data_IF_413669716319
#
_entry.id   IF_413669716319
#
_cell.length_a   1.000
_cell.length_b   1.000
_cell.length_c   1.000
_cell.angle_alpha   90.00
_cell.angle_beta   90.00
_cell.angle_gamma   90.00
#
_symmetry.space_group_name_H-M   'P 1'
#
loop_
_entity.id
_entity.type
_entity.pdbx_description
1 polymer ?
#
# COMPACT_ATOMS: atom_id res chain seq x y z
N UNK A 1 3.35 29.50 -3.99
CA UNK A 1 4.22 27.83 -3.02
C UNK A 1 3.17 27.64 -2.14
N UNK A 2 3.02 26.47 -2.06
CA UNK A 2 1.69 26.10 -1.09
C UNK A 2 2.16 24.95 -0.20
N UNK A 3 1.90 24.85 0.84
CA UNK A 3 2.15 24.43 2.01
C UNK A 3 1.20 23.66 2.48
N UNK A 4 0.96 22.44 3.01
CA UNK A 4 0.23 21.16 3.08
C UNK A 4 0.29 20.44 4.23
N UNK A 5 -0.79 20.65 4.74
CA UNK A 5 -0.92 19.75 6.02
C UNK A 5 -2.54 19.12 5.87
N UNK A 6 -2.86 17.75 6.74
CA UNK A 6 -3.73 17.06 7.46
C UNK A 6 -5.30 18.00 6.41
N UNK A 7 -5.14 18.97 7.24
CA UNK A 7 -6.70 19.83 7.59
C UNK A 7 -6.56 21.20 6.33
N UNK A 8 -5.80 21.32 6.19
CA UNK A 8 -5.26 23.00 5.51
C UNK A 8 -3.86 23.22 4.62
N UNK A 9 -4.65 24.33 4.09
CA UNK A 9 -3.15 24.24 2.57
C UNK A 9 -2.94 26.22 3.17
N UNK A 10 -1.85 26.44 3.20
CA UNK A 10 -1.02 27.68 2.96
C UNK A 10 -0.61 27.99 1.67
N UNK A 11 -1.11 29.35 0.96
CA UNK A 11 -0.20 29.32 -0.47
C UNK A 11 -0.21 30.91 -0.28
N UNK A 12 1.16 30.86 -0.77
CA UNK A 12 1.19 31.90 -1.25
C UNK A 12 1.71 32.50 -2.55
N UNK A 13 1.40 33.60 -3.17
CA UNK A 13 1.43 34.06 -4.75
C UNK A 13 3.07 35.06 -4.33
N UNK A 14 3.66 34.98 -5.64
CA UNK A 14 4.23 36.73 -5.72
C UNK A 14 4.34 36.73 -6.91
N UNK A 15 3.88 38.45 -7.03
CA UNK A 15 3.18 39.14 -8.67
C UNK A 15 4.96 39.52 -9.10
N UNK A 16 4.64 40.08 -9.88
CA UNK A 16 5.98 40.75 -10.90
C UNK A 16 6.31 41.84 -10.16
N UNK A 17 5.51 42.60 -9.45
CA UNK A 17 6.09 43.74 -8.64
C UNK A 17 6.41 43.50 -6.71
N UNK A 18 6.70 42.64 -6.84
CA UNK A 18 7.51 42.60 -5.26
C UNK A 18 5.96 42.26 -4.75
N UNK A 19 4.59 42.21 -4.62
CA UNK A 19 3.41 42.47 -3.78
C UNK A 19 3.40 40.34 -3.87
N UNK A 20 3.29 40.27 -2.12
CA UNK A 20 2.65 39.05 -2.20
C UNK A 20 1.37 38.84 -1.17
N UNK A 21 1.09 37.94 -1.91
CA UNK A 21 -0.77 37.84 -1.16
C UNK A 21 -0.46 36.24 -0.67
N UNK A 22 -0.99 36.24 0.29
CA UNK A 22 -0.80 34.72 1.38
C UNK A 22 -2.82 34.79 1.56
N UNK A 23 -3.29 33.11 1.30
CA UNK A 23 -4.24 32.68 1.75
C UNK A 23 -4.60 31.01 2.05
N UNK A 24 -5.17 31.05 3.34
CA UNK A 24 -5.38 30.16 3.77
C UNK A 24 -6.89 29.23 3.17
N UNK A 25 -6.79 27.96 3.00
CA UNK A 25 -7.73 27.25 2.40
C UNK A 25 -7.31 25.65 3.16
N UNK A 26 -9.14 25.28 3.18
CA UNK A 26 -9.14 23.73 3.96
C UNK A 26 -8.27 22.83 2.89
N UNK A 27 -8.35 21.30 3.08
CA UNK A 27 -7.98 20.37 2.25
C UNK A 27 -9.29 19.89 1.39
N UNK A 28 -10.26 20.31 1.89
CA UNK A 28 -11.89 20.12 0.86
C UNK A 28 -11.34 20.11 -0.30
N UNK A 29 -12.32 19.46 -1.34
CA UNK A 29 -12.40 19.84 -2.75
C UNK A 29 -12.83 21.35 -3.32
N UNK A 30 -13.63 21.66 -2.31
CA UNK A 30 -14.69 23.06 -2.69
C UNK A 30 -13.21 24.08 -2.58
N UNK A 31 -12.76 23.97 -1.64
CA UNK A 31 -11.87 25.01 -1.12
C UNK A 31 -10.36 24.92 -2.10
N UNK A 32 -9.96 23.45 -2.26
CA UNK A 32 -8.83 22.97 -3.57
C UNK A 32 -9.03 23.89 -4.71
N UNK A 33 -10.58 23.74 -5.16
CA UNK A 33 -10.92 24.50 -6.64
C UNK A 33 -11.14 25.66 -6.11
N UNK A 34 -11.23 26.81 -4.78
CA UNK A 34 -11.20 27.92 -5.05
C UNK A 34 -9.95 28.41 -5.11
N UNK A 35 -8.76 27.73 -4.49
CA UNK A 35 -7.08 27.77 -4.79
C UNK A 35 -6.91 27.79 -6.13
N UNK A 36 -7.22 26.93 -7.16
CA UNK A 36 -7.19 26.88 -8.47
C UNK A 36 -7.90 28.31 -8.98
N UNK A 37 -9.14 28.84 -8.53
CA UNK A 37 -9.84 29.68 -9.17
C UNK A 37 -8.74 31.46 -8.97
N UNK A 38 -8.02 31.07 -7.58
CA UNK A 38 -7.28 32.24 -7.15
C UNK A 38 -6.58 32.40 -8.23
N UNK A 39 -5.77 31.19 -8.38
CA UNK A 39 -4.37 31.01 -9.10
C UNK A 39 -4.92 31.51 -10.41
N UNK A 40 -5.71 30.86 -11.62
CA UNK A 40 -6.36 31.61 -12.07
C UNK A 40 -6.41 33.25 -12.56
N UNK A 41 -6.73 33.50 -12.00
CA UNK A 41 -7.48 35.05 -11.52
C UNK A 41 -6.02 35.96 -11.47
N UNK A 42 -4.83 35.42 -10.67
CA UNK A 42 -3.97 36.09 -10.79
C UNK A 42 -2.95 35.28 -11.81
N UNK A 43 -3.27 34.81 -12.64
CA UNK A 43 -2.07 34.48 -13.99
C UNK A 43 -0.94 33.90 -13.50
N UNK A 44 -1.31 33.00 -12.61
CA UNK A 44 0.14 32.45 -12.17
C UNK A 44 0.48 31.33 -12.54
N UNK A 45 1.92 31.35 -13.14
CA UNK A 45 2.49 30.71 -14.52
C UNK A 45 3.01 29.32 -13.55
N UNK A 46 3.15 29.27 -12.46
CA UNK A 46 3.45 27.83 -12.19
C UNK A 46 3.83 28.09 -10.51
N UNK A 47 2.51 26.80 -9.84
CA UNK A 47 2.71 26.31 -8.71
C UNK A 47 3.58 25.46 -7.69
N UNK A 48 3.67 25.47 -6.94
CA UNK A 48 4.92 24.32 -6.21
C UNK A 48 4.24 24.09 -4.76
N UNK A 49 4.18 23.03 -4.69
CA UNK A 49 3.91 22.24 -3.14
C UNK A 49 5.10 21.02 -3.02
N UNK A 50 5.26 20.94 -1.38
CA UNK A 50 6.20 19.89 -0.98
C UNK A 50 5.41 18.59 -1.14
N UNK A 51 5.98 17.79 -1.43
CA UNK A 51 5.84 16.06 -1.22
C UNK A 51 5.89 15.74 0.05
N UNK A 52 5.03 16.16 1.05
CA UNK A 52 4.45 15.54 2.34
C UNK A 52 3.85 14.71 2.46
N UNK A 53 4.32 13.75 2.97
CA UNK A 53 3.07 12.41 3.42
C UNK A 53 2.35 12.01 1.78
N UNK A 54 1.09 11.73 2.15
CA UNK A 54 0.14 11.71 0.72
C UNK A 54 -1.01 12.88 0.74
N UNK A 55 -0.44 14.11 1.12
CA UNK A 55 -1.40 14.56 1.64
C UNK A 55 -1.27 15.68 0.19
N UNK A 56 -0.15 16.29 -1.10
CA UNK A 56 -0.41 16.23 -1.50
C UNK A 56 -0.97 16.03 -2.86
N UNK A 57 -1.27 14.93 -2.77
CA UNK A 57 -1.78 13.55 -3.71
C UNK A 57 -2.83 14.27 -4.53
N UNK A 58 -4.51 14.66 -3.61
CA UNK A 58 -5.18 14.78 -3.89
C UNK A 58 -5.42 16.66 -4.76
N UNK A 59 -4.54 17.49 -4.13
CA UNK A 59 -4.22 18.59 -4.61
C UNK A 59 -3.80 18.71 -5.88
N UNK A 60 -2.38 18.08 -6.27
CA UNK A 60 -1.54 17.42 -7.45
C UNK A 60 -2.88 17.05 -8.68
N UNK A 61 -3.65 16.01 -8.13
CA UNK A 61 -4.63 15.78 -8.92
C UNK A 61 -5.82 16.99 -9.71
N UNK A 62 -6.65 17.57 -8.57
CA UNK A 62 -7.18 18.07 -9.28
C UNK A 62 -6.49 19.29 -9.71
N UNK A 63 -5.09 19.80 -9.41
CA UNK A 63 -4.23 20.66 -10.58
C UNK A 63 -4.15 20.03 -12.19
N UNK A 64 -4.04 19.26 -11.72
CA UNK A 64 -4.00 18.10 -13.38
C UNK A 64 -5.33 18.17 -13.64
N UNK A 65 -6.55 17.98 -13.07
CA UNK A 65 -7.80 17.94 -14.26
C UNK A 65 -8.07 19.03 -14.49
N UNK A 66 -7.46 20.55 -13.75
CA UNK A 66 -7.72 21.93 -13.97
C UNK A 66 -6.55 22.41 -14.92
N UNK A 67 -5.63 21.97 -15.39
CA UNK A 67 -4.78 22.20 -15.66
C UNK A 67 -3.55 23.04 -15.22
N UNK A 68 -3.58 23.31 -14.24
CA UNK A 68 -2.75 24.13 -13.21
C UNK A 68 -1.18 23.86 -13.56
N UNK A 69 0.02 24.42 -14.02
CA UNK A 69 1.00 23.81 -14.03
C UNK A 69 1.85 23.75 -12.25
N UNK A 70 1.81 22.73 -12.20
CA UNK A 70 2.59 22.39 -11.05
C UNK A 70 3.70 21.95 -10.78
N UNK A 71 4.39 21.88 -9.85
CA UNK A 71 5.76 21.53 -9.26
C UNK A 71 5.65 20.68 -7.91
N UNK A 72 5.92 19.67 -7.51
CA UNK A 72 5.77 18.79 -6.04
C UNK A 72 7.51 19.03 -6.22
N UNK A 73 7.94 19.41 -5.08
CA UNK A 73 9.64 19.31 -4.75
C UNK A 73 9.54 18.61 -3.46
N UNK A 74 10.83 17.52 -3.41
CA UNK A 74 11.07 17.37 -2.45
C UNK A 74 11.25 17.74 -0.68
N UNK A 75 10.84 17.63 0.11
CA UNK A 75 11.04 17.96 1.23
C UNK A 75 12.37 17.96 2.04
N UNK A 76 13.11 17.33 1.69
CA UNK A 76 14.90 16.93 2.26
C UNK A 76 15.44 18.34 1.05
N UNK A 77 15.20 19.08 -0.23
CA UNK A 77 15.58 19.74 -1.07
C UNK A 77 15.23 20.76 -0.61
N UNK A 78 14.14 21.15 0.19
CA UNK A 78 13.72 22.80 0.34
C UNK A 78 14.10 22.61 2.12
N UNK A 79 14.75 21.49 3.08
CA UNK A 79 15.30 21.67 4.39
C UNK A 79 16.62 21.66 4.34
N UNK A 80 16.87 21.61 2.97
CA UNK A 80 18.83 21.90 2.79
C UNK A 80 19.28 23.22 2.81
N UNK A 81 18.16 24.10 2.70
CA UNK A 81 18.71 25.61 2.57
C UNK A 81 18.23 26.13 3.60
N UNK A 82 19.26 27.25 4.34
CA UNK A 82 19.00 27.53 5.57
C UNK A 82 17.55 28.89 5.66
N UNK A 83 17.24 28.53 6.84
CA UNK A 83 16.04 29.47 7.03
C UNK A 83 14.73 29.20 8.04
N UNK A 84 13.86 30.19 8.39
CA UNK A 84 13.10 29.72 9.76
C UNK A 84 11.51 29.70 9.39
N UNK A 85 11.51 28.80 9.97
CA UNK A 85 10.24 27.59 9.84
C UNK A 85 8.89 28.20 10.44
N UNK A 86 7.70 28.50 9.53
CA UNK A 86 6.42 28.65 10.28
C UNK A 86 5.52 27.81 8.98
N UNK A 87 4.54 27.95 8.76
CA UNK A 87 3.88 27.42 8.15
C UNK A 87 3.10 28.25 6.82
N UNK A 88 3.60 29.71 7.30
CA UNK A 88 3.18 30.72 5.77
C UNK A 88 4.47 30.97 5.66
N UNK A 89 5.44 31.17 6.52
CA UNK A 89 6.59 31.38 6.14
C UNK A 89 7.69 29.58 4.83
N UNK A 90 6.95 28.82 4.98
CA UNK A 90 7.11 27.51 4.46
C UNK A 90 6.42 28.05 3.14
N UNK A 91 4.96 28.19 2.92
CA UNK A 91 4.36 28.50 1.80
C UNK A 91 5.01 29.75 1.11
N UNK A 92 5.64 30.78 1.37
CA UNK A 92 6.69 32.15 1.19
C UNK A 92 7.80 31.21 0.75
N UNK A 93 8.41 30.77 1.41
CA UNK A 93 9.48 29.97 1.28
C UNK A 93 9.62 29.46 -0.13
N UNK A 94 8.61 28.45 -0.35
CA UNK A 94 8.50 27.43 -1.20
C UNK A 94 8.38 28.83 -2.49
N UNK A 95 7.81 29.83 -2.91
CA UNK A 95 7.24 30.61 -3.76
C UNK A 95 8.46 31.12 -4.28
N UNK A 96 9.33 31.25 -2.86
CA UNK A 96 10.75 32.12 -3.59
C UNK A 96 11.55 31.33 -3.74
N UNK A 97 11.72 30.37 -3.43
CA UNK A 97 12.89 29.28 -4.28
C UNK A 97 12.47 29.05 -5.78
N UNK A 98 11.39 28.55 -5.55
CA UNK A 98 10.42 28.65 -7.18
C UNK A 98 10.64 29.66 -8.12
N UNK A 99 11.00 30.48 -7.75
CA UNK A 99 10.96 32.13 -8.03
C UNK A 99 12.75 32.46 -8.49
N UNK A 100 13.38 31.92 -7.76
CA UNK A 100 14.64 31.84 -7.99
C UNK A 100 15.44 30.57 -8.69
N UNK A 101 14.61 29.70 -9.27
CA UNK A 101 15.17 28.21 -9.73
C UNK A 101 16.05 27.26 -8.88
N UNK A 102 15.76 27.71 -7.28
CA UNK A 102 16.66 26.84 -6.62
C UNK A 102 16.17 25.34 -5.99
N UNK A 103 14.95 25.18 -6.79
CA UNK A 103 14.00 23.66 -6.64
C UNK A 103 13.74 22.88 -7.71
N UNK A 104 13.95 21.77 -7.70
CA UNK A 104 14.10 20.78 -8.75
C UNK A 104 12.85 20.27 -8.28
N UNK A 105 11.99 20.09 -9.42
CA UNK A 105 10.56 19.17 -9.61
C UNK A 105 11.08 17.67 -8.97
N UNK A 106 9.97 17.17 -8.74
CA UNK A 106 10.25 15.42 -8.63
C UNK A 106 9.76 15.27 -9.99
N UNK A 107 10.24 14.11 -10.20
CA UNK A 107 8.85 13.75 -11.49
C UNK A 107 7.89 12.20 -10.82
N UNK A 108 7.13 13.47 -11.27
CA UNK A 108 5.26 12.38 -10.52
C UNK A 108 4.79 11.95 -12.39
N UNK A 109 4.80 10.18 -12.19
CA UNK A 109 4.00 9.80 -13.63
C UNK A 109 3.12 10.43 -13.76
N UNK A 110 2.62 9.82 -14.94
CA UNK A 110 1.17 10.37 -15.43
C UNK A 110 0.01 9.32 -14.31
N UNK A 111 -1.14 9.64 -14.97
CA UNK A 111 -1.99 9.23 -13.98
C UNK A 111 -2.10 7.74 -14.11
N UNK A 112 -2.43 6.83 -14.85
CA UNK A 112 -2.03 5.45 -15.50
C UNK A 112 -1.06 4.89 -14.51
N UNK A 113 0.59 5.31 -14.76
CA UNK A 113 1.37 5.00 -14.10
C UNK A 113 1.16 4.84 -12.63
N UNK A 114 0.96 5.91 -12.04
CA UNK A 114 0.72 5.86 -10.53
C UNK A 114 -0.25 5.01 -10.02
N UNK A 115 -2.05 4.84 -10.61
CA UNK A 115 -3.00 3.87 -10.49
C UNK A 115 -2.14 2.38 -10.36
N UNK A 116 -1.37 2.76 -11.68
CA UNK A 116 -0.93 1.20 -11.63
C UNK A 116 0.33 0.75 -10.62
N UNK A 117 0.99 1.66 -10.72
CA UNK A 117 2.11 1.29 -8.92
C UNK A 117 1.23 1.11 -7.89
N UNK A 118 0.41 2.10 -7.66
CA UNK A 118 -0.52 2.05 -6.41
C UNK A 118 -1.19 0.06 -6.33
N UNK A 119 -1.62 0.14 -7.30
CA UNK A 119 -2.78 -1.36 -6.71
C UNK A 119 -1.49 -2.56 -6.82
N UNK A 120 -0.23 -2.13 -7.48
CA UNK A 120 1.10 -3.19 -7.58
C UNK A 120 1.31 -3.17 -6.34
N UNK A 121 1.67 -2.28 -5.52
CA UNK A 121 2.09 -1.98 -3.92
C UNK A 121 0.78 -2.67 -3.31
N UNK A 122 -0.01 -2.29 -3.22
CA UNK A 122 -1.38 -2.97 -2.55
C UNK A 122 -0.96 -4.91 -2.90
N UNK A 123 -1.01 -5.00 -3.92
CA UNK A 123 -0.93 -6.16 -4.05
C UNK A 123 0.01 -7.07 -3.65
N UNK A 124 1.41 -6.32 -3.60
CA UNK A 124 2.68 -7.12 -3.11
C UNK A 124 2.23 -7.23 -1.04
N UNK A 125 1.32 -6.05 -0.42
CA UNK A 125 1.16 -5.92 1.08
C UNK A 125 0.12 -7.17 0.92
N UNK A 126 -0.56 -7.96 -0.03
CA UNK A 126 -1.83 -8.57 0.44
C UNK A 126 -1.13 -10.07 0.32
N UNK A 127 -0.13 -10.09 -0.39
CA UNK A 127 0.83 -11.17 -0.59
C UNK A 127 1.91 -11.34 0.82
N UNK A 128 2.33 -10.16 1.34
CA UNK A 128 3.00 -10.42 2.41
C UNK A 128 2.13 -11.05 3.57
N UNK A 129 0.73 -10.02 3.81
CA UNK A 129 -0.06 -10.79 4.29
C UNK A 129 -0.90 -12.27 4.92
N UNK A 130 -0.87 -12.67 3.22
CA UNK A 130 -1.01 -13.98 3.22
C UNK A 130 -0.02 -15.14 4.00
N UNK A 131 1.48 -14.74 3.69
CA UNK A 131 2.34 -14.90 4.17
C UNK A 131 2.54 -14.90 5.08
N UNK A 132 2.41 -13.90 6.10
CA UNK A 132 1.97 -13.85 7.81
C UNK A 132 0.81 -14.57 8.33
N UNK A 133 -0.68 -14.83 7.68
CA UNK A 133 -1.20 -15.82 7.60
C UNK A 133 -0.90 -17.07 7.84
N UNK A 134 -0.33 -17.86 6.93
CA UNK A 134 0.63 -19.18 6.93
C UNK A 134 1.17 -19.24 7.86
N UNK A 135 2.16 -18.74 8.46
CA UNK A 135 3.11 -18.45 9.13
C UNK A 135 2.47 -19.00 10.63
N UNK A 136 1.00 -18.10 10.94
CA UNK A 136 -0.17 -18.37 11.99
C UNK A 136 -0.69 -19.64 12.27
N UNK A 137 -0.92 -20.56 11.08
CA UNK A 137 -1.55 -21.61 10.72
C UNK A 137 -0.12 -22.38 11.14
N UNK A 138 1.52 -22.20 10.62
CA UNK A 138 2.57 -23.11 11.48
C UNK A 138 2.49 -23.06 12.67
N UNK A 139 2.48 -22.09 13.31
CA UNK A 139 2.33 -21.92 14.74
C UNK A 139 1.16 -22.84 15.78
N UNK A 140 0.32 -22.56 14.55
CA UNK A 140 -1.06 -23.50 15.82
C UNK A 140 -0.95 -24.97 15.22
N UNK A 141 0.21 -25.32 14.36
CA UNK A 141 0.54 -26.74 13.67
C UNK A 141 1.77 -27.22 14.89
N UNK A 142 2.66 -26.32 14.95
CA UNK A 142 3.74 -26.83 16.40
C UNK A 142 3.11 -26.76 17.18
N UNK A 143 2.04 -25.28 17.70
CA UNK A 143 1.76 -25.98 19.26
C UNK A 143 0.59 -27.29 19.35
N UNK A 144 0.55 -28.10 18.05
CA UNK A 144 -0.02 -29.33 18.21
C UNK A 144 1.00 -30.59 17.97
N UNK A 145 1.89 -30.07 18.09
CA UNK A 145 2.97 -30.91 17.59
C UNK A 145 2.69 -31.73 16.48
N UNK A 146 1.96 -30.81 15.35
CA UNK A 146 2.21 -31.61 14.21
C UNK A 146 3.33 -31.06 13.58
N UNK A 147 3.92 -31.41 12.66
CA UNK A 147 5.13 -30.89 12.28
C UNK A 147 5.39 -30.94 10.42
N UNK A 148 4.25 -31.24 9.88
CA UNK A 148 3.96 -31.03 8.57
C UNK A 148 4.70 -30.04 7.97
N UNK A 149 5.47 -29.27 8.61
CA UNK A 149 6.41 -28.23 7.44
C UNK A 149 7.62 -28.50 7.47
N UNK A 150 7.83 -29.72 8.27
CA UNK A 150 9.38 -30.46 8.26
C UNK A 150 9.35 -31.32 6.68
N UNK A 151 8.19 -31.48 6.70
CA UNK A 151 7.85 -32.99 5.47
C UNK A 151 7.94 -32.18 4.13
N UNK A 152 6.87 -31.55 4.18
CA UNK A 152 6.40 -30.65 2.84
C UNK A 152 7.18 -29.15 3.27
N UNK A 153 7.77 -28.40 2.38
CA UNK A 153 8.33 -27.13 2.08
C UNK A 153 6.96 -26.31 2.27
N UNK A 154 6.28 -26.55 1.16
CA UNK A 154 4.85 -25.33 1.09
C UNK A 154 3.41 -26.03 1.70
N UNK A 155 3.12 -25.47 2.91
CA UNK A 155 1.62 -26.17 3.40
C UNK A 155 0.82 -25.32 2.76
N UNK A 156 0.82 -24.47 1.58
CA UNK A 156 0.16 -23.71 1.00
C UNK A 156 -0.39 -24.78 -0.35
N UNK A 157 0.51 -25.35 -0.85
CA UNK A 157 0.60 -26.24 -1.68
C UNK A 157 -0.75 -26.97 -1.99
N UNK A 158 -1.14 -27.83 -3.06
CA UNK A 158 -2.58 -28.69 -3.11
C UNK A 158 -2.33 -29.99 -1.73
N UNK A 159 -1.33 -30.43 -1.59
CA UNK A 159 -1.04 -31.62 -0.52
C UNK A 159 -1.67 -31.03 0.97
N UNK A 160 -0.81 -29.69 1.44
CA UNK A 160 -1.01 -29.02 2.62
C UNK A 160 -2.23 -28.21 2.92
N UNK A 161 -2.32 -27.86 1.74
CA UNK A 161 -3.78 -27.27 1.88
C UNK A 161 -5.24 -28.36 1.84
N UNK A 162 -5.00 -29.60 1.57
CA UNK A 162 -6.41 -31.04 1.49
C UNK A 162 -6.04 -31.44 2.77
N UNK A 163 -5.04 -31.69 3.50
CA UNK A 163 -4.44 -32.01 4.77
C UNK A 163 -5.40 -31.35 5.88
N UNK A 164 -4.57 -29.86 5.77
CA UNK A 164 -5.48 -28.87 7.05
C UNK A 164 -6.80 -28.62 6.67
N UNK A 165 -7.35 -29.18 5.43
CA UNK A 165 -9.26 -29.03 5.28
C UNK A 165 -9.44 -29.89 6.30
N UNK A 166 -8.96 -31.01 5.99
CA UNK A 166 -9.05 -32.68 6.32
C UNK A 166 -8.99 -32.50 7.92
N UNK A 167 -8.17 -31.75 8.40
CA UNK A 167 -7.83 -31.72 10.13
C UNK A 167 -8.99 -30.50 10.71
N UNK A 168 -9.47 -29.60 9.69
CA UNK A 168 -10.53 -28.59 10.51
C UNK A 168 -11.60 -29.62 10.26
N UNK A 169 -12.04 -30.34 9.17
CA UNK A 169 -13.07 -31.14 9.39
C UNK A 169 -13.19 -32.21 10.34
N UNK A 170 -12.08 -32.14 11.24
CA UNK A 170 -12.15 -33.69 12.72
C UNK A 170 -11.49 -34.48 12.36
N UNK A 171 -10.47 -34.49 11.15
CA UNK A 171 -9.64 -36.24 10.54
C UNK A 171 -8.70 -35.73 11.62
N UNK A 172 -8.24 -36.84 12.23
CA UNK A 172 -7.15 -36.66 13.50
C UNK A 172 -6.24 -38.33 12.96
N UNK A 173 -6.21 -39.23 12.59
CA UNK A 173 -5.50 -40.59 12.12
C UNK A 173 -4.65 -40.07 10.73
N UNK A 174 -3.43 -40.00 11.66
CA UNK A 174 -2.10 -40.11 10.33
C UNK A 174 -2.12 -40.71 9.25
N UNK A 175 -2.38 -41.85 9.23
CA UNK A 175 -2.47 -42.70 7.92
C UNK A 175 -3.38 -42.20 7.12
N UNK A 176 -5.07 -41.48 7.52
CA UNK A 176 -5.33 -41.25 6.35
C UNK A 176 -5.14 -39.99 6.16
N UNK A 177 -4.55 -39.34 6.99
CA UNK A 177 -4.56 -38.00 6.50
C UNK A 177 -3.25 -37.45 5.77
N UNK A 178 -2.51 -38.33 5.91
CA UNK A 178 -1.06 -38.40 4.65
C UNK A 178 -1.50 -39.16 3.41
N UNK A 179 -2.10 -40.12 3.58
CA UNK A 179 -2.95 -40.84 1.71
C UNK A 179 -3.67 -38.91 1.39
N UNK A 180 -4.09 -38.45 1.79
CA UNK A 180 -4.35 -37.28 1.01
C UNK A 180 -3.27 -36.03 0.37
N UNK A 181 -1.79 -36.36 0.88
CA UNK A 181 -1.29 -36.23 -0.09
C UNK A 181 -0.95 -36.75 -1.84
N UNK A 182 -0.56 -35.75 -3.08
CA UNK A 182 -0.50 -35.80 -4.03
C UNK A 182 0.73 -35.06 -4.64
N UNK A 183 1.11 -35.73 -5.92
CA UNK A 183 2.14 -35.70 -6.60
C UNK A 183 3.37 -36.38 -5.92
N UNK A 184 4.59 -35.33 -5.77
CA UNK A 184 6.19 -36.03 -5.16
C UNK A 184 5.17 -35.75 -3.59
N UNK A 185 4.48 -35.17 -2.96
CA UNK A 185 4.67 -35.43 -1.48
C UNK A 185 4.05 -36.78 -1.17
N UNK A 186 3.76 -37.83 -2.18
CA UNK A 186 3.61 -38.83 -1.86
C UNK A 186 4.62 -39.91 -1.21
N UNK A 187 5.59 -39.68 -1.85
CA UNK A 187 7.04 -39.68 -2.01
C UNK A 187 7.32 -39.66 -0.13
N UNK A 188 6.93 -39.34 0.24
CA UNK A 188 7.09 -38.77 1.80
C UNK A 188 5.97 -39.00 2.78
N UNK A 189 5.49 -40.35 2.45
CA UNK A 189 4.16 -40.75 3.71
C UNK A 189 4.10 -41.22 4.44
N UNK A 190 5.46 -42.10 4.59
CA UNK A 190 6.14 -42.50 6.07
C UNK A 190 6.42 -41.56 6.74
N UNK A 191 7.31 -40.72 6.10
CA UNK A 191 7.41 -39.25 7.13
C UNK A 191 6.58 -38.52 7.48
N UNK A 192 5.43 -38.53 6.65
CA UNK A 192 4.41 -37.39 6.67
C UNK A 192 3.09 -38.01 7.94
N UNK A 193 3.29 -39.37 8.41
CA UNK A 193 2.56 -40.46 9.16
C UNK A 193 3.10 -39.46 10.21
N UNK A 194 4.23 -39.93 10.61
CA UNK A 194 4.97 -39.76 11.74
C UNK A 194 4.85 -38.09 12.51
N UNK A 195 5.17 -37.26 11.26
CA UNK A 195 4.83 -35.53 11.40
C UNK A 195 3.12 -35.64 11.62
N UNK A 196 2.46 -36.29 11.60
CA UNK A 196 0.97 -35.75 11.55
C UNK A 196 0.16 -36.57 13.36
N UNK A 197 1.38 -37.18 14.09
CA UNK A 197 0.70 -37.53 15.17
C UNK A 197 0.28 -36.65 16.10
N UNK A 198 0.24 -35.77 15.78
CA UNK A 198 -0.18 -34.49 17.26
C UNK A 198 -1.16 -34.64 17.42
N UNK A 199 -1.87 -33.82 19.00
CA UNK A 199 -3.21 -33.84 19.62
C UNK A 199 -3.65 -32.39 18.97
N UNK A 200 -4.57 -32.15 18.07
CA UNK A 200 -5.13 -31.11 18.29
C UNK A 200 -6.63 -30.77 18.89
N UNK A 201 -7.07 -29.82 20.07
CA UNK A 201 -7.89 -29.27 20.39
C UNK A 201 -8.43 -28.81 19.56
N UNK A 202 -10.21 -28.96 19.61
CA UNK A 202 -11.28 -28.23 19.13
C UNK A 202 -11.16 -27.15 18.80
N UNK A 203 -10.82 -26.39 19.83
CA UNK A 203 -10.07 -24.98 19.62
C UNK A 203 -9.36 -24.61 19.12
N UNK A 204 -8.00 -25.41 18.47
CA UNK A 204 -6.99 -25.11 17.60
C UNK A 204 -7.93 -25.57 15.99
N UNK A 205 -8.59 -26.79 16.10
CA UNK A 205 -9.43 -26.67 14.65
C UNK A 205 -10.12 -25.30 14.57
N UNK A 206 -10.76 -24.89 15.43
CA UNK A 206 -11.70 -23.74 14.84
C UNK A 206 -10.70 -22.55 14.75
N UNK A 207 -9.38 -22.31 15.13
CA UNK A 207 -8.71 -21.30 15.23
C UNK A 207 -8.15 -21.46 13.72
N UNK A 208 -7.62 -22.40 13.34
CA UNK A 208 -7.10 -23.24 11.69
C UNK A 208 -8.50 -23.03 11.10
N UNK A 209 -9.52 -22.78 11.21
CA UNK A 209 -10.38 -23.14 10.38
C UNK A 209 -10.73 -21.00 9.96
N UNK A 210 -10.46 -20.35 10.92
CA UNK A 210 -10.50 -19.10 10.86
C UNK A 210 -9.72 -18.65 9.83
N UNK A 211 -8.10 -18.92 10.28
CA UNK A 211 -7.11 -19.16 9.46
C UNK A 211 -6.94 -19.37 7.78
N UNK A 212 -7.45 -20.41 7.56
CA UNK A 212 -7.81 -20.87 5.98
C UNK A 212 -8.93 -20.35 5.21
N UNK A 213 -10.11 -19.83 6.30
CA UNK A 213 -11.14 -19.33 5.42
C UNK A 213 -10.00 -17.61 4.76
N UNK A 214 -9.95 -17.10 5.87
CA UNK A 214 -8.75 -15.79 5.49
C UNK A 214 -7.84 -16.16 4.56
N UNK A 215 -6.72 -16.86 4.82
CA UNK A 215 -5.63 -17.15 3.51
C UNK A 215 -6.66 -17.75 1.92
N UNK A 216 -7.91 -17.88 2.20
CA UNK A 216 -8.92 -17.98 1.18
C UNK A 216 -9.09 -16.90 0.38
N UNK A 217 -9.48 -15.60 1.06
CA UNK A 217 -10.04 -14.35 0.82
C UNK A 217 -8.77 -13.29 0.05
N UNK A 218 -7.72 -13.96 0.47
CA UNK A 218 -6.53 -13.09 0.63
C UNK A 218 -5.92 -13.47 -0.78
N UNK A 219 -6.06 -15.17 -1.00
CA UNK A 219 -5.68 -15.68 -2.57
C UNK A 219 -6.32 -15.12 -3.62
N UNK A 220 -8.24 -14.87 -3.18
CA UNK A 220 -9.09 -14.58 -4.37
C UNK A 220 -8.28 -13.32 -4.79
N UNK A 221 -8.78 -12.06 -3.49
CA UNK A 221 -7.78 -10.77 -4.00
C UNK A 221 -6.67 -10.95 -4.69
N UNK A 222 -5.69 -11.85 -4.32
CA UNK A 222 -4.63 -11.54 -5.33
C UNK A 222 -4.78 -12.11 -6.65
N UNK A 223 -5.79 -12.57 -6.63
CA UNK A 223 -5.93 -12.85 -8.19
C UNK A 223 -7.15 -12.06 -8.94
N UNK A 224 -8.00 -11.48 -8.16
CA UNK A 224 -8.67 -10.19 -8.98
C UNK A 224 -7.92 -9.19 -9.25
N UNK A 225 -6.54 -8.67 -7.95
CA UNK A 225 -5.57 -7.81 -8.31
C UNK A 225 -4.65 -7.88 -9.40
N UNK A 226 -4.35 -9.54 -9.55
CA UNK A 226 -3.59 -9.16 -10.76
C UNK A 226 -4.15 -8.98 -12.02
N UNK A 227 -5.37 -9.42 -12.56
CA UNK A 227 -6.28 -9.49 -13.24
C UNK A 227 -6.51 -7.99 -13.28
N UNK A 228 -6.69 -7.07 -12.48
CA UNK A 228 -6.65 -5.65 -12.72
C UNK A 228 -5.40 -4.90 -13.49
N UNK A 229 -4.32 -5.08 -12.97
CA UNK A 229 -3.15 -5.19 -13.24
C UNK A 229 -3.33 -5.53 -14.78
N UNK A 230 -3.20 -6.37 -15.04
CA UNK A 230 -3.05 -6.77 -16.63
C UNK A 230 -4.25 -6.20 -17.60
N UNK A 231 -5.13 -5.82 -16.91
CA UNK A 231 -6.07 -4.81 -17.60
C UNK A 231 -5.96 -3.56 -18.14
N UNK A 232 -4.73 -2.88 -16.77
CA UNK A 232 -4.10 -1.52 -17.05
C UNK A 232 -3.04 -1.81 -17.83
N UNK A 233 -2.57 -3.05 -17.94
CA UNK A 233 -1.13 -3.06 -18.86
C UNK A 233 -1.25 -2.97 -20.63
N UNK A 234 -2.30 -3.34 -20.59
CA UNK A 234 -2.80 -3.90 -22.16
C UNK A 234 -4.91 -3.19 -21.87
N UNK A 235 -4.58 -1.95 -22.20
CA UNK A 235 -5.89 -0.95 -22.24
C UNK A 235 -6.19 -1.36 -24.20
#
# INVERSE_FOLDING_TARGET
GIDIHKNMMVACIFTSVRKKAIRQFSTMTEDILQLVSWLKETDCEMAAMESTGSYWKPVYNIFEEEQIPIMVVNAQHIKGVPGRKTDVKDAEWIADLVRHGLVKASYIPNRDQRELREITRYRQEVIEERARELNRIQAVLEGCNIKLSSVITDISGKSGMTILKAIVSGETDPVVLSELAEGRARDKIPEMQKSLQGRISEHQQKMLKHQLRHIKSLTALIVDLDENIKKKQNP
#
